data_IF_486262230771
#
_entry.id   IF_486262230771
#
_cell.length_a   1.000
_cell.length_b   1.000
_cell.length_c   1.000
_cell.angle_alpha   90.00
_cell.angle_beta   90.00
_cell.angle_gamma   90.00
#
_symmetry.space_group_name_H-M   'P 1'
#
loop_
_entity.id
_entity.type
_entity.pdbx_description
1 polymer ?
#
# COMPACT_ATOMS: atom_id res chain seq x y z
N UNK A 1 -12.62 16.21 22.29
CA UNK A 1 -11.93 15.30 20.67
C UNK A 1 -10.96 15.42 20.93
N UNK A 2 -9.54 16.42 21.13
CA UNK A 2 -8.23 16.38 20.99
C UNK A 2 -7.91 15.32 22.08
N UNK A 3 -8.34 14.92 23.44
CA UNK A 3 -7.73 14.02 24.23
C UNK A 3 -8.16 12.65 23.47
N UNK A 4 -9.04 12.22 22.42
CA UNK A 4 -9.26 11.21 21.72
C UNK A 4 -8.31 10.73 20.40
N UNK A 5 -7.46 12.37 20.30
CA UNK A 5 -6.68 12.09 19.45
C UNK A 5 -5.16 12.01 19.31
N UNK A 6 -4.78 12.09 21.00
CA UNK A 6 -4.21 11.80 21.74
C UNK A 6 -2.89 10.89 21.49
N UNK A 7 -1.57 11.04 20.47
CA UNK A 7 -1.10 9.92 19.97
C UNK A 7 -0.13 9.09 21.20
N UNK A 8 -0.01 9.52 22.04
CA UNK A 8 0.93 9.45 23.38
C UNK A 8 0.18 8.33 24.04
N UNK A 9 -1.53 9.05 23.68
CA UNK A 9 -2.34 8.08 25.10
C UNK A 9 -3.29 6.58 24.11
N UNK A 10 -2.72 7.54 22.27
CA UNK A 10 -3.42 6.10 21.87
C UNK A 10 -2.23 4.78 20.87
N UNK A 11 -0.73 5.49 22.02
CA UNK A 11 0.13 4.50 21.10
C UNK A 11 0.19 3.53 23.12
N UNK A 12 0.01 4.53 23.78
CA UNK A 12 -0.13 3.72 25.18
C UNK A 12 -1.20 2.53 25.26
N UNK A 13 -2.51 2.54 24.50
CA UNK A 13 -3.42 1.85 24.77
C UNK A 13 -3.26 0.29 23.17
N UNK A 14 -2.27 0.62 23.07
CA UNK A 14 -1.90 -0.11 22.06
C UNK A 14 -0.73 -1.28 22.38
N UNK A 15 0.01 -0.83 23.60
CA UNK A 15 0.91 -1.77 24.01
C UNK A 15 0.05 -3.56 24.61
N UNK A 16 0.96 -4.26 23.90
CA UNK A 16 0.53 -5.20 24.15
C UNK A 16 1.96 -6.52 24.21
N UNK A 17 1.35 -7.67 23.95
CA UNK A 17 2.40 -8.42 23.91
C UNK A 17 2.52 -9.24 22.52
N UNK A 18 1.95 -9.04 21.74
CA UNK A 18 1.60 -9.39 20.24
C UNK A 18 2.18 -8.02 19.89
N UNK A 19 1.79 -7.05 19.83
CA UNK A 19 2.58 -5.65 19.42
C UNK A 19 4.02 -5.73 19.17
N UNK A 20 4.63 -5.88 20.45
CA UNK A 20 5.75 -6.06 20.61
C UNK A 20 6.66 -7.44 19.83
N UNK A 21 6.27 -8.30 19.77
CA UNK A 21 6.82 -9.59 19.15
C UNK A 21 6.41 -9.11 17.43
N UNK A 22 5.67 -8.72 16.96
CA UNK A 22 5.26 -8.31 15.28
C UNK A 22 6.18 -7.18 15.28
N UNK A 23 6.39 -5.84 16.12
CA UNK A 23 7.48 -4.81 16.13
C UNK A 23 9.02 -5.34 16.03
N UNK A 24 8.83 -6.34 16.67
CA UNK A 24 10.70 -6.91 16.93
C UNK A 24 10.51 -7.63 15.48
N UNK A 25 9.54 -8.59 15.08
CA UNK A 25 10.11 -9.30 13.75
C UNK A 25 10.33 -8.76 12.48
N UNK A 26 9.42 -7.12 12.10
CA UNK A 26 9.76 -5.99 11.25
C UNK A 26 11.73 -5.79 11.62
N UNK A 27 11.31 -5.06 12.51
CA UNK A 27 12.88 -4.32 13.28
C UNK A 27 14.01 -5.57 12.54
N UNK A 28 13.88 -6.96 12.93
CA UNK A 28 14.85 -7.70 12.72
C UNK A 28 15.06 -7.72 10.90
N UNK A 29 13.90 -7.92 10.27
CA UNK A 29 13.97 -8.30 8.87
C UNK A 29 14.25 -6.85 8.23
N UNK A 30 14.11 -5.58 8.82
CA UNK A 30 14.62 -4.29 8.14
C UNK A 30 15.33 -4.33 7.20
N UNK A 31 17.02 -4.75 7.82
CA UNK A 31 18.24 -4.42 7.67
C UNK A 31 18.51 -5.07 6.45
N UNK A 32 17.82 -6.84 6.60
CA UNK A 32 17.94 -8.05 5.37
C UNK A 32 17.38 -6.82 4.15
N UNK A 33 17.01 -6.55 3.68
CA UNK A 33 15.80 -5.99 2.50
C UNK A 33 17.24 -5.38 1.94
N UNK A 34 17.99 -4.85 2.54
CA UNK A 34 19.78 -3.76 1.72
C UNK A 34 19.74 -5.06 0.61
N UNK A 35 20.10 -6.31 1.16
CA UNK A 35 20.42 -7.06 0.09
C UNK A 35 19.91 -7.00 -1.16
N UNK A 36 18.39 -6.67 -1.48
CA UNK A 36 18.14 -6.69 -3.02
C UNK A 36 18.66 -5.67 -3.69
N UNK A 37 18.85 -4.99 -3.33
CA UNK A 37 19.43 -3.47 -4.11
C UNK A 37 20.39 -3.78 -5.07
N UNK A 38 21.35 -4.99 -5.07
CA UNK A 38 22.27 -6.09 -5.52
C UNK A 38 21.98 -6.72 -6.63
N UNK A 39 20.44 -7.03 -6.44
CA UNK A 39 19.88 -8.17 -7.37
C UNK A 39 19.43 -7.44 -9.18
N UNK A 40 20.09 -8.40 -10.10
CA UNK A 40 18.99 -8.22 -11.25
C UNK A 40 17.25 -7.68 -11.29
N UNK A 41 17.78 -6.48 -12.29
CA UNK A 41 16.14 -6.30 -12.52
C UNK A 41 15.59 -5.56 -11.38
N UNK A 42 15.98 -4.92 -10.19
CA UNK A 42 15.79 -4.20 -8.75
C UNK A 42 14.71 -2.65 -9.21
N UNK A 43 15.26 -1.85 -10.46
CA UNK A 43 14.45 -1.01 -10.91
C UNK A 43 12.71 -1.43 -11.73
N UNK A 44 12.98 -2.91 -12.53
CA UNK A 44 11.66 -3.13 -13.02
C UNK A 44 11.05 -3.55 -11.50
N UNK A 45 11.20 -4.10 -10.99
CA UNK A 45 10.74 -4.35 -10.00
C UNK A 45 9.80 -3.11 -8.60
N UNK A 46 10.37 -2.28 -8.58
CA UNK A 46 10.49 -1.19 -8.22
C UNK A 46 9.29 -0.63 -8.64
N UNK A 47 9.71 -0.05 -10.41
CA UNK A 47 8.73 0.52 -10.99
C UNK A 47 6.99 -0.66 -10.87
N UNK A 48 7.02 -1.60 -10.97
CA UNK A 48 6.11 -2.63 -10.49
C UNK A 48 5.02 -2.25 -9.60
N UNK A 49 5.91 -2.49 -8.57
CA UNK A 49 5.54 -1.66 -7.17
C UNK A 49 4.73 -0.30 -6.90
N UNK A 50 5.34 0.68 -7.79
CA UNK A 50 4.54 1.56 -7.45
C UNK A 50 3.52 1.53 -8.48
N UNK A 51 3.24 0.79 -9.49
CA UNK A 51 2.00 0.85 -10.46
C UNK A 51 1.33 0.03 -9.57
N UNK A 52 1.00 -1.05 -9.31
CA UNK A 52 0.73 -2.51 -7.97
C UNK A 52 -0.37 -0.91 -6.67
N UNK A 53 0.91 -0.34 -6.21
CA UNK A 53 0.68 0.58 -5.51
C UNK A 53 -0.87 1.35 -5.86
N UNK A 54 -0.61 2.07 -6.75
CA UNK A 54 -1.29 3.47 -7.25
C UNK A 54 -2.73 2.90 -7.53
N UNK A 55 -2.15 1.34 -8.00
CA UNK A 55 -3.73 0.44 -8.68
C UNK A 55 -4.22 0.08 -7.57
N UNK A 56 -4.20 -0.84 -6.28
CA UNK A 56 -4.49 -1.09 -5.22
C UNK A 56 -4.85 -0.08 -4.10
N UNK A 57 -4.34 1.04 -3.78
CA UNK A 57 -5.31 2.46 -3.51
C UNK A 57 -6.58 3.03 -3.87
N UNK A 58 -6.27 2.65 -5.31
CA UNK A 58 -7.51 3.04 -6.12
C UNK A 58 -8.70 1.76 -5.61
N UNK A 59 -8.28 0.46 -5.64
CA UNK A 59 -9.43 -0.28 -5.65
C UNK A 59 -10.07 -0.43 -3.61
N UNK A 60 -9.04 0.10 -3.09
CA UNK A 60 -9.25 0.66 -1.45
C UNK A 60 -10.07 1.47 -0.98
N UNK A 61 -10.08 2.72 -2.29
CA UNK A 61 -11.21 3.57 -2.05
C UNK A 61 -12.45 3.31 -3.37
N UNK A 62 -12.84 1.72 -3.71
CA UNK A 62 -13.63 1.28 -4.21
C UNK A 62 -13.85 2.27 -5.57
N UNK A 63 -12.85 2.54 -5.98
CA UNK A 63 -12.39 2.46 -7.01
C UNK A 63 -11.82 1.19 -7.94
N UNK A 64 -12.19 1.58 -9.86
CA UNK A 64 -11.53 0.96 -10.63
C UNK A 64 -11.07 1.11 -11.68
N UNK A 65 -10.21 0.36 -12.20
CA UNK A 65 -9.94 0.58 -13.77
C UNK A 65 -9.34 -0.85 -14.49
N UNK A 66 -9.67 -0.86 -15.76
CA UNK A 66 -9.54 -2.31 -16.23
C UNK A 66 -7.75 -2.42 -15.52
N UNK A 67 -7.37 -3.49 -15.77
CA UNK A 67 -6.46 -4.53 -15.22
C UNK A 67 -5.40 -3.76 -16.18
N UNK A 68 -5.59 -4.64 -17.77
CA UNK A 68 -5.13 -4.01 -18.95
C UNK A 68 -4.51 -2.46 -19.51
N UNK A 69 -5.64 -1.88 -18.93
CA UNK A 69 -5.36 -0.19 -18.99
C UNK A 69 -4.35 0.38 -18.04
N UNK A 70 -4.19 -0.21 -17.16
CA UNK A 70 -3.07 0.14 -16.49
C UNK A 70 -1.48 0.51 -17.34
N UNK A 71 -1.24 -0.14 -17.89
CA UNK A 71 0.11 -0.67 -19.10
C UNK A 71 -0.15 0.66 -20.03
N UNK A 72 -1.46 0.68 -20.69
CA UNK A 72 -1.92 1.65 -21.71
C UNK A 72 -1.50 2.79 -21.39
N UNK A 73 -2.42 3.43 -20.10
CA UNK A 73 -2.48 5.13 -19.55
C UNK A 73 -0.96 5.20 -19.12
N UNK A 74 -0.10 4.52 -18.58
CA UNK A 74 1.45 4.91 -18.47
C UNK A 74 2.28 5.11 -19.80
N UNK A 75 1.95 4.41 -20.54
CA UNK A 75 2.54 4.71 -22.30
C UNK A 75 2.07 5.52 -22.66
N UNK A 76 0.62 5.67 -22.85
CA UNK A 76 -0.40 7.06 -23.52
C UNK A 76 -0.94 8.36 -22.78
N UNK A 77 -0.37 8.79 -22.02
CA UNK A 77 -0.65 9.76 -20.85
C UNK A 77 -2.09 10.63 -21.27
N UNK A 78 -3.03 9.18 -21.88
CA UNK A 78 -4.92 9.67 -22.39
C UNK A 78 -5.28 9.27 -21.55
N UNK A 79 -6.06 9.55 -20.26
CA UNK A 79 -6.91 9.03 -19.42
C UNK A 79 -8.25 9.29 -19.98
N UNK A 80 -9.10 8.53 -20.17
CA UNK A 80 -10.59 8.34 -20.75
C UNK A 80 -11.44 8.45 -19.49
N UNK A 81 -11.06 8.26 -18.21
CA UNK A 81 -12.06 8.46 -17.22
C UNK A 81 -11.37 8.87 -16.03
N UNK A 82 -12.20 9.65 -15.14
CA UNK A 82 -11.70 9.91 -14.01
C UNK A 82 -11.24 9.16 -13.13
N UNK A 83 -11.45 7.76 -13.05
CA UNK A 83 -10.57 6.84 -12.49
C UNK A 83 -9.32 6.53 -12.85
N UNK A 84 -8.61 6.72 -14.69
CA UNK A 84 -8.02 6.69 -15.31
C UNK A 84 -7.29 7.68 -14.45
N UNK A 85 -7.77 8.71 -14.49
CA UNK A 85 -6.86 10.09 -14.16
C UNK A 85 -6.23 9.84 -12.55
N UNK A 86 -7.20 9.67 -11.03
CA UNK A 86 -7.11 9.48 -10.17
C UNK A 86 -6.26 8.00 -10.51
N UNK A 87 -6.07 6.89 -11.10
CA UNK A 87 -4.48 6.17 -10.95
C UNK A 87 -2.83 6.74 -11.55
N UNK A 88 -2.82 7.66 -12.69
CA UNK A 88 -2.18 8.83 -12.93
C UNK A 88 -1.68 9.97 -11.65
N UNK A 89 -2.57 10.15 -11.07
CA UNK A 89 -2.14 11.60 -9.78
C UNK A 89 -1.63 10.53 -8.79
N UNK A 90 -2.12 9.14 -8.40
CA UNK A 90 -1.39 8.70 -7.46
C UNK A 90 -0.22 8.16 -7.68
N UNK A 91 -0.08 7.52 -8.92
CA UNK A 91 1.36 6.91 -9.40
C UNK A 91 2.39 8.39 -9.60
N UNK A 92 1.78 9.81 -10.05
CA UNK A 92 2.45 10.75 -9.94
C UNK A 92 3.41 11.01 -7.98
N UNK A 93 2.12 11.34 -7.91
CA UNK A 93 2.53 11.29 -5.63
C UNK A 93 3.56 10.06 -5.49
N UNK A 94 3.49 8.90 -5.50
CA UNK A 94 3.83 7.81 -5.55
C UNK A 94 5.55 8.11 -5.85
N UNK A 95 5.68 8.66 -6.88
CA UNK A 95 7.30 8.88 -7.86
C UNK A 95 8.18 9.79 -6.97
N UNK A 96 7.17 11.45 -6.21
CA UNK A 96 7.38 12.11 -5.85
C UNK A 96 7.95 11.86 -4.29
N UNK A 97 6.99 10.86 -3.79
CA UNK A 97 7.71 10.15 -2.47
C UNK A 97 9.32 10.93 -2.23
N UNK A 98 9.67 10.37 -3.09
CA UNK A 98 11.45 10.58 -2.84
C UNK A 98 11.83 12.28 -2.33
N UNK A 99 11.03 13.28 -3.11
CA UNK A 99 11.06 14.35 -3.21
C UNK A 99 11.00 15.01 -2.17
N UNK A 100 10.13 14.77 -1.48
CA UNK A 100 9.96 14.81 0.16
C UNK A 100 10.00 14.84 0.91
N UNK A 101 11.63 13.96 1.07
CA UNK A 101 12.23 13.92 1.77
C UNK A 101 13.07 14.89 2.56
N UNK A 102 12.97 14.92 3.81
CA UNK A 102 13.64 16.06 4.42
C UNK A 102 12.55 17.00 4.73
N UNK A 103 11.28 17.01 4.72
CA UNK A 103 10.26 17.91 4.56
C UNK A 103 9.75 17.35 6.04
N UNK A 104 9.06 18.24 7.11
CA UNK A 104 8.14 18.06 7.82
C UNK A 104 6.83 17.48 7.43
N UNK A 105 5.76 16.69 7.83
CA UNK A 105 4.40 16.61 7.49
C UNK A 105 3.85 17.90 7.96
N UNK A 106 3.17 18.51 6.63
CA UNK A 106 2.47 19.87 7.47
C UNK A 106 0.76 20.14 6.65
N UNK A 107 0.42 20.74 7.04
CA UNK A 107 -1.37 20.61 6.91
C UNK A 107 -1.05 20.97 5.44
N UNK A 108 -0.06 22.13 5.01
CA UNK A 108 0.14 22.73 3.39
C UNK A 108 0.16 21.13 2.19
N UNK A 109 1.27 20.31 2.65
CA UNK A 109 1.58 19.08 2.40
C UNK A 109 0.68 18.33 2.06
N UNK A 110 -0.17 17.90 3.34
CA UNK A 110 -1.24 16.93 2.81
C UNK A 110 -2.32 17.87 2.07
N UNK A 111 -2.72 18.98 2.34
CA UNK A 111 -3.51 19.99 1.19
C UNK A 111 -3.27 19.75 -0.07
N UNK A 112 -2.04 20.05 -0.99
CA UNK A 112 -1.05 19.96 -1.67
C UNK A 112 -1.34 18.84 -2.03
N UNK A 113 -1.11 17.64 -1.65
CA UNK A 113 -0.73 16.20 -2.11
C UNK A 113 -2.32 16.23 -2.57
N UNK A 114 -3.58 16.27 -1.39
CA UNK A 114 -4.73 15.77 -1.90
C UNK A 114 -5.27 16.55 -3.19
N UNK A 115 -4.96 17.72 -3.17
CA UNK A 115 -5.70 18.72 -4.35
C UNK A 115 -4.51 17.81 -5.98
N UNK A 116 -3.72 17.50 -6.10
CA UNK A 116 -2.47 16.71 -6.64
C UNK A 116 -3.71 15.71 -7.18
N UNK A 117 -3.77 15.03 -6.30
CA UNK A 117 -4.49 13.51 -5.91
C UNK A 117 -6.15 13.92 -6.79
N UNK A 118 -6.59 14.69 -6.57
CA UNK A 118 -8.03 15.39 -7.40
C UNK A 118 -7.70 16.26 -8.41
N UNK A 119 -6.48 16.36 -9.30
CA UNK A 119 -6.04 17.13 -10.14
C UNK A 119 -6.96 16.93 -11.39
N UNK A 120 -7.92 17.43 -11.99
CA UNK A 120 -8.77 16.47 -13.81
C UNK A 120 -9.49 15.55 -13.41
N UNK A 121 -9.82 15.25 -12.43
CA UNK A 121 -11.32 14.65 -11.92
C UNK A 121 -12.01 15.30 -11.67
N UNK A 122 -13.46 15.03 -12.62
CA UNK A 122 -14.42 15.61 -12.72
C UNK A 122 -15.18 15.13 -11.52
N UNK A 123 -16.18 16.53 -11.03
CA UNK A 123 -17.50 16.25 -10.85
C UNK A 123 -17.56 17.18 -11.97
N UNK A 124 -18.25 16.23 -12.99
CA UNK A 124 -19.03 16.52 -14.22
C UNK A 124 -18.74 18.03 -14.78
N UNK A 125 -17.94 18.65 -15.77
CA UNK A 125 -18.38 19.19 -16.36
C UNK A 125 -18.50 20.49 -16.02
N UNK A 126 -18.06 21.67 -15.37
CA UNK A 126 -18.26 23.00 -15.20
C UNK A 126 -16.95 23.39 -15.61
N UNK A 127 -16.77 23.63 -17.04
CA UNK A 127 -15.44 24.07 -17.53
C UNK A 127 -14.63 25.23 -16.76
N UNK A 128 -13.75 24.78 -15.77
CA UNK A 128 -13.21 26.19 -14.94
C UNK A 128 -11.97 26.35 -16.18
N UNK A 129 -12.40 27.52 -17.21
CA UNK A 129 -11.29 27.94 -18.25
C UNK A 129 -11.33 29.49 -17.59
N UNK A 130 -9.95 29.85 -17.04
CA UNK A 130 -9.88 31.08 -16.84
C UNK A 130 -9.18 31.28 -15.46
N UNK A 131 -7.59 30.66 -15.49
CA UNK A 131 -7.00 30.65 -14.10
C UNK A 131 -5.75 31.83 -14.55
N UNK A 132 -5.89 32.69 -13.39
CA UNK A 132 -4.57 33.06 -12.48
C UNK A 132 -4.87 33.87 -11.22
N UNK A 133 -5.96 34.75 -10.90
CA UNK A 133 -5.93 35.39 -8.98
C UNK A 133 -7.46 34.19 -8.35
N UNK A 134 -8.47 33.93 -9.49
CA UNK A 134 -9.68 33.08 -8.79
C UNK A 134 -9.41 31.94 -8.44
N UNK A 135 -7.83 31.20 -8.81
CA UNK A 135 -7.82 30.03 -7.99
C UNK A 135 -7.11 29.94 -6.59
N UNK A 136 -6.38 30.80 -6.19
CA UNK A 136 -6.51 30.55 -4.38
C UNK A 136 -7.61 30.66 -3.82
N UNK A 137 -8.67 31.89 -3.82
CA UNK A 137 -10.06 31.46 -3.31
C UNK A 137 -10.50 30.58 -3.47
N UNK A 138 -10.84 30.22 -4.50
CA UNK A 138 -11.78 28.98 -5.17
C UNK A 138 -10.70 27.13 -4.31
N UNK A 139 -9.62 27.75 -4.68
CA UNK A 139 -8.59 26.52 -3.58
C UNK A 139 -9.09 26.73 -2.37
N UNK A 140 -8.95 27.54 -1.30
CA UNK A 140 -9.27 27.68 -0.10
C UNK A 140 -10.83 27.23 0.20
N UNK A 141 -11.86 27.36 -0.31
CA UNK A 141 -13.15 26.75 -0.28
C UNK A 141 -13.02 25.45 -0.57
N UNK A 142 -12.28 24.92 -1.68
CA UNK A 142 -12.44 23.49 -1.84
C UNK A 142 -11.98 22.53 -0.82
N UNK A 143 -10.59 23.63 -0.32
CA UNK A 143 -9.45 23.08 0.55
C UNK A 143 -10.28 22.73 2.34
N UNK A 144 -11.43 23.58 2.60
CA UNK A 144 -12.15 23.40 3.68
C UNK A 144 -12.18 22.15 3.99
N UNK A 145 -11.88 21.49 5.16
CA UNK A 145 -12.27 20.70 5.92
C UNK A 145 -13.66 20.22 5.95
N UNK A 146 -14.34 19.54 6.20
CA UNK A 146 -15.83 19.56 6.56
C UNK A 146 -16.59 20.63 8.09
N UNK A 147 -15.72 21.01 8.37
CA UNK A 147 -15.55 21.93 9.67
C UNK A 147 -14.15 22.58 9.96
N UNK A 148 -14.59 23.92 9.97
CA UNK A 148 -13.34 24.37 11.34
C UNK A 148 -12.83 23.78 12.40
N UNK A 149 -13.35 22.74 12.94
CA UNK A 149 -13.52 21.30 13.42
C UNK A 149 -12.83 20.24 13.13
N UNK A 150 -12.63 20.16 11.77
CA UNK A 150 -11.58 19.03 11.22
C UNK A 150 -10.65 19.54 10.71
N UNK A 151 -10.20 20.63 10.42
CA UNK A 151 -8.75 21.55 10.47
C UNK A 151 -8.40 21.62 11.93
N UNK A 152 -8.78 21.73 12.75
CA UNK A 152 -8.12 22.26 14.13
C UNK A 152 -7.88 20.71 14.32
N UNK A 153 -8.33 19.74 14.32
CA UNK A 153 -8.15 18.22 14.73
C UNK A 153 -6.93 17.84 13.55
N UNK A 154 -6.80 18.16 12.59
CA UNK A 154 -5.57 17.76 11.88
C UNK A 154 -4.19 18.71 11.93
N UNK A 155 -4.79 19.70 12.57
CA UNK A 155 -3.26 20.48 12.79
C UNK A 155 -3.21 20.25 14.33
N UNK A 156 -3.85 19.37 15.23
CA UNK A 156 -3.57 19.24 16.26
C UNK A 156 -2.64 17.95 15.93
N UNK A 157 -3.38 16.89 15.68
CA UNK A 157 -2.41 15.51 15.10
C UNK A 157 -1.08 15.80 14.65
N UNK A 158 -0.94 16.66 13.44
CA UNK A 158 0.12 17.12 13.10
C UNK A 158 1.11 17.68 14.27
N UNK A 159 0.72 18.47 15.03
CA UNK A 159 1.86 19.55 16.08
C UNK A 159 1.88 17.92 16.77
N UNK A 160 1.25 16.84 17.11
CA UNK A 160 1.82 15.79 18.20
C UNK A 160 2.69 15.12 17.59
N UNK A 161 2.43 14.87 16.26
CA UNK A 161 3.41 14.16 15.52
C UNK A 161 5.05 14.14 15.14
N UNK A 162 5.06 16.03 14.61
CA UNK A 162 6.13 16.60 15.15
C UNK A 162 7.18 16.79 16.61
N UNK A 163 6.04 16.82 17.48
CA UNK A 163 6.86 17.04 18.49
C UNK A 163 7.20 15.56 19.08
N UNK A 164 6.38 14.15 18.58
CA UNK A 164 7.27 13.34 18.97
C UNK A 164 8.30 12.84 17.93
N UNK A 165 8.26 13.25 16.80
CA UNK A 165 9.10 13.09 15.81
C UNK A 165 11.37 14.01 16.70
N UNK A 166 10.77 14.81 17.24
CA UNK A 166 11.75 15.50 18.10
C UNK A 166 12.86 14.44 19.24
N UNK A 167 12.11 13.65 20.06
CA UNK A 167 12.28 12.83 20.46
C UNK A 167 12.75 11.55 20.28
N UNK A 168 14.03 11.46 20.15
CA UNK A 168 14.93 10.19 19.88
C UNK A 168 14.07 8.90 20.16
N UNK A 169 13.54 8.95 21.57
CA UNK A 169 13.28 7.90 22.26
C UNK A 169 11.93 7.37 21.36
N UNK A 170 11.15 8.13 21.18
CA UNK A 170 9.94 7.66 20.52
C UNK A 170 10.23 7.07 19.27
N UNK A 171 9.77 5.94 19.77
CA UNK A 171 9.32 5.06 18.06
C UNK A 171 8.51 5.34 16.93
N UNK A 172 9.16 5.94 15.75
CA UNK A 172 8.33 6.69 15.10
C UNK A 172 7.38 5.45 13.86
N UNK A 173 8.01 4.30 14.04
CA UNK A 173 7.00 3.35 13.00
C UNK A 173 5.74 3.51 13.79
N UNK A 174 5.32 3.44 15.04
CA UNK A 174 4.27 3.01 15.18
C UNK A 174 3.57 4.35 16.10
N UNK A 175 4.65 5.25 16.43
CA UNK A 175 3.71 6.71 15.81
C UNK A 175 3.24 6.86 14.54
N UNK A 176 4.03 6.91 13.60
CA UNK A 176 3.14 7.06 12.57
C UNK A 176 2.06 5.96 11.96
N UNK A 177 2.08 5.08 12.30
CA UNK A 177 0.83 4.03 12.35
C UNK A 177 -0.82 4.42 13.03
N UNK A 178 -0.55 4.94 14.37
CA UNK A 178 -1.07 5.28 14.94
C UNK A 178 -2.03 6.90 14.99
N UNK A 179 -0.95 7.43 13.91
CA UNK A 179 -1.58 8.69 13.62
C UNK A 179 -2.15 8.67 12.32
N UNK A 180 -1.77 7.79 11.47
CA UNK A 180 -2.80 7.51 10.15
C UNK A 180 -3.66 6.80 10.88
N UNK A 181 -4.11 5.87 12.02
CA UNK A 181 -4.86 5.36 12.84
C UNK A 181 -6.46 6.52 12.95
N UNK A 182 -5.77 7.40 13.78
CA UNK A 182 -6.43 8.81 13.83
C UNK A 182 -6.95 9.69 12.43
N UNK A 183 -5.83 9.68 11.79
CA UNK A 183 -6.44 10.18 10.25
C UNK A 183 -7.48 9.84 9.77
N UNK A 184 -7.43 8.36 9.67
CA UNK A 184 -8.56 7.48 9.12
C UNK A 184 -9.70 7.43 9.95
N UNK A 185 -10.11 7.95 11.30
CA UNK A 185 -10.82 7.71 12.17
C UNK A 185 -11.63 9.20 12.01
N UNK A 186 -10.66 10.65 11.87
CA UNK A 186 -11.63 11.85 11.09
C UNK A 186 -11.62 12.23 10.31
N UNK A 187 -11.36 10.73 9.11
CA UNK A 187 -11.55 11.13 7.61
C UNK A 187 -11.27 12.64 7.07
N UNK A 188 -10.68 13.54 7.30
CA UNK A 188 -10.40 14.85 6.83
C UNK A 188 -11.22 15.32 5.55
N UNK A 189 -11.43 14.52 4.72
CA UNK A 189 -11.86 14.78 2.96
C UNK A 189 -12.73 14.65 2.85
N UNK A 190 -13.60 14.98 1.92
CA UNK A 190 -14.86 14.61 1.24
C UNK A 190 -14.50 13.01 0.90
N UNK A 191 -13.49 12.73 -0.15
CA UNK A 191 -13.25 11.60 -0.81
C UNK A 191 -11.60 10.79 -0.42
N UNK A 192 -11.57 9.71 -0.80
CA UNK A 192 -10.11 9.86 -0.88
C UNK A 192 -9.64 9.57 0.37
N UNK A 193 -10.30 9.34 1.28
CA UNK A 193 -9.08 9.17 2.67
C UNK A 193 -8.61 7.85 2.81
N UNK A 194 -9.19 7.00 2.22
CA UNK A 194 -8.36 5.82 2.45
C UNK A 194 -7.00 6.11 1.92
N UNK A 195 -6.79 5.94 0.19
CA UNK A 195 -5.68 6.11 -0.37
C UNK A 195 -4.42 7.48 0.20
N UNK A 196 -5.20 8.62 1.03
CA UNK A 196 -4.84 9.59 1.16
C UNK A 196 -4.07 8.92 2.62
N UNK A 197 -4.54 8.77 3.37
CA UNK A 197 -3.59 7.74 4.38
C UNK A 197 -3.10 6.70 4.30
N UNK A 198 -2.73 5.91 3.46
CA UNK A 198 -2.49 5.43 3.30
C UNK A 198 -0.49 5.67 2.25
N UNK A 199 -1.21 7.10 1.43
CA UNK A 199 0.13 7.72 0.60
C UNK A 199 0.59 8.89 1.91
N UNK A 200 -0.27 8.87 2.90
CA UNK A 200 0.72 10.05 3.55
C UNK A 200 1.55 8.57 5.14
N UNK A 201 0.93 7.49 5.09
CA UNK A 201 1.89 6.61 5.80
C UNK A 201 3.19 5.85 5.15
N UNK A 202 3.21 5.50 3.40
CA UNK A 202 3.98 5.54 2.71
C UNK A 202 4.89 6.31 2.80
N UNK A 203 5.18 7.99 2.97
CA UNK A 203 5.64 8.59 2.81
C UNK A 203 6.49 8.49 4.19
N UNK A 204 5.86 8.38 5.28
CA UNK A 204 6.15 8.44 7.30
C UNK A 204 7.53 7.50 7.28
N UNK A 205 6.65 6.24 6.93
CA UNK A 205 7.55 4.95 6.60
C UNK A 205 8.54 5.38 5.48
N UNK A 206 8.70 5.48 4.95
CA UNK A 206 9.78 6.22 4.13
C UNK A 206 10.78 6.55 4.55
N UNK A 207 10.12 7.97 5.34
CA UNK A 207 11.08 9.15 5.91
C UNK A 207 12.13 8.72 7.20
N UNK A 208 11.48 7.11 7.79
CA UNK A 208 12.05 6.48 8.41
C UNK A 208 12.42 5.43 8.59
N UNK A 209 12.77 5.01 6.91
CA UNK A 209 13.64 4.15 6.71
C UNK A 209 12.67 2.56 6.54
N UNK A 210 11.59 2.94 6.02
CA UNK A 210 11.08 1.41 5.64
C UNK A 210 10.48 1.62 4.47
N UNK A 211 11.62 1.32 3.99
CA UNK A 211 11.47 1.43 2.56
C UNK A 211 11.06 0.13 1.64
N UNK A 212 10.42 -0.78 2.34
CA UNK A 212 10.04 -2.00 1.59
C UNK A 212 9.19 -1.53 0.21
N UNK A 213 8.22 -0.52 0.53
CA UNK A 213 7.52 -0.29 -0.77
C UNK A 213 8.27 -0.17 -2.19
N UNK A 214 9.03 -0.10 -2.10
CA UNK A 214 10.26 0.49 -3.30
C UNK A 214 10.21 -1.28 -3.81
N UNK A 215 10.00 -2.09 -3.55
CA UNK A 215 10.26 -3.81 -3.93
C UNK A 215 8.33 -4.21 -3.79
N UNK A 216 7.44 -4.15 -3.26
CA UNK A 216 6.27 -4.51 -2.77
C UNK A 216 5.80 -4.01 -2.78
N UNK A 217 4.47 -3.63 -3.39
CA UNK A 217 3.30 -2.85 -3.48
C UNK A 217 2.06 -3.58 -1.67
N UNK A 218 2.28 -1.97 -0.74
CA UNK A 218 1.93 -2.27 0.53
C UNK A 218 0.24 -2.33 0.48
N UNK A 219 -0.60 -1.43 -0.11
CA UNK A 219 -2.07 -1.53 -0.26
C UNK A 219 -2.22 -2.60 -0.60
N UNK A 220 -1.30 -3.58 -2.07
CA UNK A 220 -1.59 -4.86 -2.37
C UNK A 220 -1.95 -5.67 -1.50
N UNK A 221 -1.11 -5.62 -0.44
CA UNK A 221 -1.18 -6.64 1.18
C UNK A 221 -2.57 -6.55 1.60
N UNK A 222 -2.78 -5.11 1.89
CA UNK A 222 -4.11 -4.65 2.24
C UNK A 222 -5.44 -5.39 1.57
N UNK A 223 -4.92 -5.71 0.32
CA UNK A 223 -5.95 -5.28 -0.64
C UNK A 223 -6.61 -7.01 -0.30
N UNK A 224 -5.29 -7.80 -0.37
CA UNK A 224 -5.73 -9.35 -0.13
C UNK A 224 -6.58 -9.47 1.32
N UNK A 225 -6.76 -8.68 2.19
CA UNK A 225 -7.84 -8.74 3.31
C UNK A 225 -8.29 -7.39 3.28
N UNK A 226 -8.56 -7.10 2.47
CA UNK A 226 -9.89 -6.21 2.20
C UNK A 226 -11.10 -6.03 3.34
N UNK A 227 -11.35 -7.44 3.38
CA UNK A 227 -12.48 -7.64 4.20
C UNK A 227 -12.19 -7.29 5.77
N UNK A 228 -11.31 -7.56 6.35
CA UNK A 228 -10.61 -6.81 7.65
C UNK A 228 -10.61 -5.96 7.64
N UNK A 229 -9.38 -4.92 6.47
CA UNK A 229 -9.08 -3.35 6.41
C UNK A 229 -10.68 -2.92 6.66
N UNK A 230 -11.48 -2.92 5.66
CA UNK A 230 -12.84 -2.25 5.93
C UNK A 230 -13.47 -2.70 7.08
N UNK A 231 -13.62 -3.79 7.95
CA UNK A 231 -14.31 -4.14 9.46
C UNK A 231 -13.49 -2.98 10.50
N UNK A 232 -12.31 -2.97 10.42
CA UNK A 232 -11.36 -2.00 10.89
C UNK A 232 -11.60 -0.70 11.03
N UNK A 233 -11.35 0.11 9.64
CA UNK A 233 -11.41 1.46 9.20
C UNK A 233 -13.93 1.62 9.78
N UNK A 234 -14.24 0.77 9.41
CA UNK A 234 -15.84 1.35 10.29
C UNK A 234 -15.66 1.18 11.78
N UNK A 235 -14.65 0.55 12.24
CA UNK A 235 -14.76 0.44 13.86
C UNK A 235 -14.06 1.86 14.06
N UNK A 236 -12.60 1.84 13.64
CA UNK A 236 -12.20 3.42 13.79
C UNK A 236 -13.51 4.56 14.26
N UNK A 237 -14.45 4.55 12.76
CA UNK A 237 -14.89 5.71 12.44
C UNK A 237 -16.07 5.84 13.68
N UNK A 238 -16.51 4.50 14.02
CA UNK A 238 -17.92 3.97 14.97
C UNK A 238 -16.69 4.49 16.46
N UNK A 239 -16.28 3.91 16.69
CA UNK A 239 -15.35 4.78 17.98
C UNK A 239 -15.32 5.76 18.83
N UNK A 240 -15.00 6.80 16.90
CA UNK A 240 -14.31 8.16 17.24
C UNK A 240 -16.11 8.79 17.14
N UNK A 241 -16.67 8.48 16.78
CA UNK A 241 -18.48 9.56 16.78
C UNK A 241 -18.42 8.80 17.87
N UNK A 242 -18.22 7.51 19.00
CA UNK A 242 -18.95 7.48 20.37
C UNK A 242 -17.91 7.67 21.42
N UNK A 243 -17.26 8.77 20.77
CA UNK A 243 -16.10 9.41 22.07
C UNK A 243 -14.78 8.18 22.92
N UNK A 244 -14.85 7.13 21.71
CA UNK A 244 -14.75 5.68 22.60
C UNK A 244 -13.12 5.65 21.43
N UNK A 245 -12.41 6.29 21.03
CA UNK A 245 -11.21 5.80 20.27
C UNK A 245 -10.28 5.00 20.40
N UNK A 246 -10.20 3.98 19.80
CA UNK A 246 -8.90 3.37 20.39
C UNK A 246 -8.44 2.68 19.12
N UNK A 247 -7.00 2.85 18.21
CA UNK A 247 -6.31 2.35 17.34
C UNK A 247 -5.50 0.83 17.03
N UNK A 248 -5.51 0.18 18.43
CA UNK A 248 -4.63 -1.06 19.01
C UNK A 248 -5.34 -1.83 17.83
N UNK A 249 -6.31 -2.21 17.31
CA UNK A 249 -6.45 -3.26 15.65
C UNK A 249 -5.75 -2.71 14.58
N UNK A 250 -6.05 -1.71 14.14
CA UNK A 250 -5.49 -1.16 13.11
C UNK A 250 -3.67 -0.91 12.93
N UNK A 251 -3.25 -0.99 14.63
CA UNK A 251 -1.44 -0.85 14.30
C UNK A 251 -1.32 -2.25 14.24
N UNK A 252 -1.69 -3.19 15.07
CA UNK A 252 -1.77 -4.43 15.00
C UNK A 252 -1.75 -5.30 12.93
N UNK A 253 -3.19 -4.63 12.98
CA UNK A 253 -3.26 -5.12 11.18
C UNK A 253 -2.32 -4.71 10.35
N UNK A 254 -1.42 -3.45 10.11
CA UNK A 254 -0.58 -2.74 9.49
C UNK A 254 0.99 -3.21 9.83
N UNK A 255 0.93 -3.23 11.55
CA UNK A 255 2.56 -4.72 11.62
C UNK A 255 2.38 -5.88 11.39
N UNK A 256 1.25 -6.39 10.78
CA UNK A 256 1.05 -8.06 10.55
C UNK A 256 1.35 -7.70 8.96
N UNK A 257 0.90 -7.19 8.49
CA UNK A 257 0.69 -6.94 7.06
C UNK A 257 2.13 -6.23 6.26
N UNK A 258 2.95 -5.42 7.12
CA UNK A 258 4.10 -5.35 6.95
C UNK A 258 5.63 -6.66 7.38
N UNK A 259 5.04 -7.30 8.12
CA UNK A 259 5.64 -8.66 8.55
C UNK A 259 5.77 -9.38 7.19
N UNK A 260 4.43 -9.74 7.04
CA UNK A 260 4.08 -10.44 5.78
C UNK A 260 4.89 -10.15 4.59
N UNK A 261 4.53 -9.02 4.27
CA UNK A 261 5.97 -8.05 3.25
C UNK A 261 7.29 -8.45 3.30
N UNK A 262 8.16 -8.15 4.28
CA UNK A 262 8.95 -8.37 4.72
C UNK A 262 9.47 -10.20 4.13
N UNK A 263 8.81 -10.67 4.71
CA UNK A 263 8.76 -12.69 5.11
C UNK A 263 8.66 -12.47 3.22
N UNK A 264 7.74 -12.25 2.87
CA UNK A 264 7.88 -12.46 0.90
C UNK A 264 8.71 -12.16 0.55
N UNK A 265 9.57 -10.97 1.14
CA UNK A 265 10.76 -10.16 0.46
C UNK A 265 11.98 -10.88 0.13
N UNK A 266 12.06 -11.36 1.60
CA UNK A 266 13.24 -12.46 1.95
C UNK A 266 13.06 -13.71 1.51
N UNK A 267 11.93 -14.50 1.09
CA UNK A 267 11.64 -15.58 0.84
C UNK A 267 11.93 -15.34 -0.76
N UNK A 268 11.39 -13.95 -1.65
CA UNK A 268 11.93 -14.53 -3.20
C UNK A 268 13.34 -13.91 -2.96
N UNK A 269 14.37 -13.71 -1.81
CA UNK A 269 15.43 -13.33 -2.02
C UNK A 269 16.46 -14.63 -1.75
N UNK A 270 16.30 -15.69 -0.95
CA UNK A 270 16.65 -16.46 -0.52
C UNK A 270 16.51 -17.71 -2.16
N UNK A 271 15.00 -17.69 -2.52
CA UNK A 271 15.35 -18.60 -3.66
C UNK A 271 15.66 -17.74 -4.92
N UNK A 272 15.84 -16.98 -4.80
CA UNK A 272 16.91 -15.93 -6.47
C UNK A 272 17.95 -16.84 -5.71
N UNK A 273 18.31 -16.74 -4.74
CA UNK A 273 19.96 -17.12 -4.68
C UNK A 273 20.68 -18.37 -4.68
N UNK A 274 19.53 -19.89 -4.40
CA UNK A 274 19.46 -20.77 -4.96
C UNK A 274 20.42 -20.68 -6.36
N UNK A 275 21.13 -21.78 -6.49
CA UNK A 275 21.64 -21.97 -7.58
C UNK A 275 21.17 -23.04 -8.70
N UNK A 276 20.00 -22.99 -8.40
CA UNK A 276 18.94 -24.27 -9.37
C UNK A 276 18.60 -22.98 -10.93
N UNK A 277 17.74 -23.77 -11.52
CA UNK A 277 17.21 -23.71 -13.16
C UNK A 277 16.07 -22.67 -12.82
N UNK A 278 15.43 -22.06 -13.71
CA UNK A 278 14.37 -20.83 -13.27
C UNK A 278 13.07 -22.17 -13.35
N UNK A 279 12.84 -23.45 -13.58
CA UNK A 279 12.08 -24.23 -13.98
C UNK A 279 12.08 -25.24 -12.68
N UNK A 280 13.06 -25.17 -11.97
CA UNK A 280 13.25 -25.72 -10.11
C UNK A 280 12.69 -24.86 -9.24
N UNK A 281 13.01 -23.33 -9.44
CA UNK A 281 12.81 -22.66 -8.38
C UNK A 281 11.42 -22.08 -8.81
N UNK A 282 10.61 -22.20 -9.89
CA UNK A 282 9.26 -22.18 -9.83
C UNK A 282 8.67 -23.32 -9.37
N UNK A 283 8.91 -24.66 -9.37
CA UNK A 283 8.49 -26.29 -8.69
C UNK A 283 8.33 -25.58 -7.57
N UNK A 284 9.46 -25.13 -6.69
CA UNK A 284 10.04 -25.25 -5.18
C UNK A 284 8.66 -23.90 -4.71
N UNK A 285 8.78 -22.86 -5.51
CA UNK A 285 7.49 -22.13 -5.20
C UNK A 285 6.33 -22.19 -5.35
N UNK A 286 5.53 -23.37 -5.87
CA UNK A 286 4.48 -23.80 -6.33
C UNK A 286 4.47 -24.63 -4.58
N UNK A 287 5.86 -25.42 -4.91
CA UNK A 287 5.06 -26.69 -4.01
C UNK A 287 5.25 -26.29 -2.36
N UNK A 288 5.77 -25.22 -2.20
CA UNK A 288 6.22 -24.45 -0.84
C UNK A 288 4.79 -23.74 -0.94
N UNK A 289 3.95 -23.31 -1.61
CA UNK A 289 2.85 -22.61 -1.63
C UNK A 289 1.64 -23.08 -1.19
N UNK A 290 1.18 -22.33 -0.14
CA UNK A 290 -0.13 -23.08 0.26
C UNK A 290 -1.52 -22.83 0.00
N UNK A 291 -1.53 -22.05 -0.87
CA UNK A 291 -2.44 -21.85 -2.04
C UNK A 291 -2.17 -21.65 -3.68
N UNK A 292 -2.94 -21.92 -4.29
CA UNK A 292 -2.96 -21.49 -5.99
C UNK A 292 -2.12 -20.68 -6.39
N UNK A 293 -1.03 -20.69 -6.47
CA UNK A 293 -0.32 -19.34 -7.50
C UNK A 293 -0.72 -18.60 -9.12
N UNK A 294 -0.95 -17.60 -9.41
CA UNK A 294 -1.27 -17.03 -10.25
C UNK A 294 0.04 -17.02 -11.05
N UNK A 295 0.16 -17.11 -12.54
CA UNK A 295 1.43 -16.53 -13.06
C UNK A 295 2.18 -14.89 -12.77
N UNK A 296 1.39 -14.24 -12.37
CA UNK A 296 1.52 -12.66 -11.94
C UNK A 296 2.10 -12.92 -10.44
N UNK A 297 1.72 -14.04 -9.81
CA UNK A 297 2.69 -13.77 -7.99
C UNK A 297 3.82 -14.53 -8.55
N UNK A 298 3.64 -15.77 -9.35
CA UNK A 298 5.39 -16.11 -9.74
C UNK A 298 6.40 -14.99 -10.59
N UNK A 299 6.05 -14.63 -11.41
CA UNK A 299 6.41 -13.34 -11.57
C UNK A 299 6.75 -12.19 -10.55
N UNK A 300 6.10 -11.99 -9.67
CA UNK A 300 6.48 -10.85 -8.56
C UNK A 300 7.51 -11.70 -7.67
N UNK A 301 7.44 -12.53 -7.55
CA UNK A 301 8.36 -13.73 -6.81
C UNK A 301 9.74 -13.83 -7.42
N UNK A 302 9.90 -14.45 -8.81
CA UNK A 302 10.88 -14.67 -9.37
C UNK A 302 11.06 -13.62 -10.42
N UNK A 303 11.13 -12.41 -10.02
CA UNK A 303 10.77 -10.90 -10.60
C UNK A 303 12.43 -11.03 -11.14
N UNK A 304 13.80 -11.85 -11.15
CA UNK A 304 15.12 -11.90 -11.90
C UNK A 304 14.78 -12.35 -13.05
N UNK A 305 13.70 -13.16 -13.67
CA UNK A 305 13.89 -14.06 -14.69
C UNK A 305 12.17 -12.82 -15.62
N UNK A 306 12.57 -13.13 -16.75
CA UNK A 306 11.88 -12.55 -18.04
C UNK A 306 9.91 -13.19 -18.25
N UNK A 307 9.63 -12.16 -18.64
CA UNK A 307 8.06 -13.22 -18.44
C UNK A 307 8.28 -14.58 -19.45
N UNK A 308 8.81 -14.39 -20.30
CA UNK A 308 8.71 -15.36 -21.67
C UNK A 308 9.75 -16.66 -20.76
N UNK A 309 10.82 -16.34 -20.16
CA UNK A 309 11.17 -17.49 -19.31
C UNK A 309 10.56 -17.93 -18.60
N UNK A 310 9.48 -17.56 -17.49
CA UNK A 310 8.68 -18.26 -16.39
C UNK A 310 7.79 -19.05 -17.14
N UNK A 311 6.88 -18.17 -18.31
CA UNK A 311 6.08 -18.86 -19.56
C UNK A 311 6.51 -20.53 -19.58
N UNK A 312 8.10 -20.15 -20.48
CA UNK A 312 8.44 -21.30 -20.87
C UNK A 312 8.81 -22.28 -19.86
N UNK A 313 8.78 -22.26 -18.75
CA UNK A 313 9.29 -23.28 -17.70
C UNK A 313 7.46 -23.37 -17.19
N UNK A 314 7.19 -22.61 -17.34
CA UNK A 314 5.62 -23.59 -16.50
C UNK A 314 4.84 -24.31 -17.50
N UNK A 315 5.14 -24.15 -18.65
CA UNK A 315 4.88 -24.91 -19.85
C UNK A 315 5.70 -26.07 -19.88
N UNK A 316 6.95 -26.35 -19.33
CA UNK A 316 7.68 -27.68 -19.36
C UNK A 316 7.00 -28.27 -18.14
N UNK A 317 7.39 -27.58 -16.78
CA UNK A 317 6.47 -28.27 -15.73
C UNK A 317 5.17 -28.75 -16.07
N UNK A 318 4.12 -28.25 -16.84
CA UNK A 318 2.74 -28.90 -16.95
C UNK A 318 3.00 -29.93 -18.25
N UNK A 319 4.20 -30.41 -18.86
CA UNK A 319 4.10 -31.01 -19.85
C UNK A 319 5.05 -32.35 -19.11
N UNK A 320 5.44 -32.11 -17.97
CA UNK A 320 6.42 -33.00 -17.55
C UNK A 320 5.20 -33.86 -16.09
N UNK A 321 4.06 -33.08 -16.32
CA UNK A 321 2.96 -33.80 -15.10
C UNK A 321 3.30 -32.90 -13.64
N UNK A 322 4.46 -32.19 -13.68
CA UNK A 322 4.66 -31.62 -11.94
C UNK A 322 3.83 -30.59 -11.86
N UNK A 323 3.10 -30.08 -12.04
CA UNK A 323 2.29 -29.30 -12.27
C UNK A 323 1.57 -29.27 -13.27
N UNK A 324 -0.29 -28.67 -12.10
CA UNK A 324 -1.06 -28.26 -13.45
C UNK A 324 -1.72 -26.87 -13.24
N UNK A 325 -2.32 -26.61 -14.12
CA UNK A 325 -3.07 -25.38 -14.30
C UNK A 325 -4.88 -25.46 -13.64
N UNK A 326 -5.04 -24.97 -13.02
CA UNK A 326 -6.58 -25.05 -12.74
C UNK A 326 -7.04 -23.82 -12.90
N UNK A 327 -8.39 -23.15 -12.97
CA UNK A 327 -8.69 -22.42 -13.51
C UNK A 327 -8.29 -21.81 -15.25
N UNK A 328 -8.87 -21.48 -15.65
CA UNK A 328 -8.83 -20.76 -16.89
C UNK A 328 -8.91 -19.59 -17.43
N UNK A 329 -8.26 -18.80 -18.64
CA UNK A 329 -8.48 -17.32 -18.49
C UNK A 329 -8.01 -16.50 -17.47
N UNK A 330 -8.65 -15.75 -17.48
CA UNK A 330 -7.96 -14.60 -16.57
C UNK A 330 -7.67 -14.82 -15.22
N UNK A 331 -8.21 -16.23 -14.41
CA UNK A 331 -8.08 -16.23 -13.28
C UNK A 331 -7.17 -17.56 -13.31
N UNK A 332 -6.70 -17.86 -14.13
CA UNK A 332 -5.20 -19.27 -14.14
C UNK A 332 -4.04 -19.35 -13.26
N UNK A 333 -4.30 -20.58 -12.33
CA UNK A 333 -3.28 -20.61 -10.80
C UNK A 333 -2.85 -21.86 -11.37
N UNK A 334 -1.70 -22.35 -10.76
CA UNK A 334 -0.91 -23.42 -10.75
C UNK A 334 -0.35 -23.93 -9.33
N UNK A 335 -1.47 -25.32 -9.59
CA UNK A 335 -0.84 -25.95 -8.30
C UNK A 335 0.05 -27.17 -8.48
N UNK A 336 0.46 -27.98 -7.26
CA UNK A 336 1.11 -29.29 -8.38
C UNK A 336 0.47 -30.41 -8.27
N UNK A 337 0.59 -31.57 -9.41
CA UNK A 337 0.21 -32.35 -9.97
C UNK A 337 -0.23 -33.39 -8.87
N UNK A 338 0.14 -34.17 -7.70
CA UNK A 338 0.02 -34.72 -7.09
C UNK A 338 -0.79 -34.58 -5.78
N UNK A 339 -1.30 -33.44 -5.47
CA UNK A 339 -2.29 -33.11 -4.81
C UNK A 339 -4.13 -33.68 -5.43
N UNK A 340 -4.00 -34.57 -4.68
CA UNK A 340 -5.32 -35.43 -4.64
C UNK A 340 -5.74 -34.56 -3.79
N UNK A 341 -6.51 -33.02 -4.10
CA UNK A 341 -6.67 -32.59 -3.29
C UNK A 341 -8.37 -33.03 -3.09
N UNK A 342 -9.04 -32.93 -2.39
CA UNK A 342 -10.27 -32.52 -1.69
C UNK A 342 -11.32 -31.32 -2.35
N UNK A 343 -11.58 -31.35 -3.35
CA UNK A 343 -12.70 -30.27 -3.80
C UNK A 343 -13.23 -29.46 -2.78
N UNK A 344 -12.37 -28.49 -2.56
CA UNK A 344 -13.68 -27.56 -1.35
C UNK A 344 -14.54 -27.21 -3.18
N UNK A 345 -15.63 -27.49 -3.29
CA UNK A 345 -16.73 -26.04 -3.59
C UNK A 345 -17.34 -25.52 -2.63
N UNK A 346 -17.24 -23.79 -2.45
CA UNK A 346 -17.73 -23.13 -2.02
C UNK A 346 -17.75 -22.26 -3.10
#
# INVERSE_FOLDING_TARGET
MEELLDLDKQLFLTFSKDLFSKFQVIENKRFDLKKLDSLKNIDLLTAKSKLDEAYFLLCLDKRKIRQNSKKEITKNSKCKTDNEKLFVNLLELLNDIDVLDGSDLSEKIIKSTYLKLKEGVGESNKSVVGVSSRFSKAMESLLAPYSNETSSLLAFLLKQLKLSSRHKENNMLLTSIVFIGCFLAISPFEFYNVSMSLLLLDYLLYKFGYDFMNYRSFSRFIYKDKKEFNRIYRQLKNSYKQNKLNVSEFVLFILSTMGDIYSSLLYSYSLILEKNKSQDKIYTLIKESKSPLSKEDIEETLFIYSKTTIEKSLGELCSQNRIRLINFGRYSTYVLSSSSSSIFIF
#
